data_IF_562840700565
#
_entry.id   IF_562840700565
#
_cell.length_a   1.000
_cell.length_b   1.000
_cell.length_c   1.000
_cell.angle_alpha   90.00
_cell.angle_beta   90.00
_cell.angle_gamma   90.00
#
_symmetry.space_group_name_H-M   'P 1'
#
loop_
_entity.id
_entity.type
_entity.pdbx_description
1 polymer ?
#
# COMPACT_ATOMS: atom_id res chain seq x y z
N UNK A 1 -1.95 -21.92 -41.37
CA UNK A 1 -1.05 -21.68 -40.49
C UNK A 1 -0.99 -20.47 -40.40
N UNK A 2 -1.62 -19.39 -41.27
CA UNK A 2 -1.51 -17.75 -40.79
C UNK A 2 -2.36 -17.61 -39.33
N UNK A 3 -3.03 -17.73 -39.22
CA UNK A 3 -3.75 -17.57 -37.84
C UNK A 3 -3.08 -17.93 -36.61
N UNK A 4 -3.14 -18.92 -36.39
CA UNK A 4 -2.17 -19.42 -35.78
C UNK A 4 -0.87 -18.69 -34.79
N UNK A 5 -0.20 -18.02 -36.07
CA UNK A 5 0.91 -16.89 -36.16
C UNK A 5 0.53 -15.70 -35.30
N UNK A 6 -0.54 -15.32 -35.67
CA UNK A 6 -0.79 -13.86 -35.09
C UNK A 6 -1.45 -14.09 -33.71
N UNK A 7 -2.21 -15.07 -33.47
CA UNK A 7 -2.63 -15.39 -32.06
C UNK A 7 -1.55 -15.51 -30.73
N UNK A 8 -0.14 -16.05 -31.85
CA UNK A 8 0.76 -16.07 -30.68
C UNK A 8 1.66 -15.03 -30.44
N UNK A 9 1.67 -14.05 -31.58
CA UNK A 9 2.04 -13.05 -31.31
C UNK A 9 1.26 -12.07 -30.73
N UNK A 10 0.30 -11.60 -30.90
CA UNK A 10 -0.63 -10.83 -29.80
C UNK A 10 -0.99 -11.37 -27.98
N UNK A 11 -0.95 -12.54 -27.99
CA UNK A 11 -0.70 -13.70 -26.98
C UNK A 11 0.85 -12.77 -26.31
N UNK A 12 1.92 -12.87 -27.06
CA UNK A 12 3.62 -12.52 -26.41
C UNK A 12 3.52 -10.93 -26.44
N UNK A 13 2.77 -9.98 -27.21
CA UNK A 13 2.73 -8.54 -26.90
C UNK A 13 1.67 -7.83 -25.67
N UNK A 14 0.82 -9.38 -25.17
CA UNK A 14 -0.29 -8.63 -24.11
C UNK A 14 0.58 -9.51 -22.40
N UNK A 15 1.41 -10.25 -22.84
CA UNK A 15 2.08 -10.91 -21.69
C UNK A 15 3.21 -10.05 -21.81
N UNK A 16 4.06 -9.15 -22.56
CA UNK A 16 5.08 -8.35 -22.62
C UNK A 16 4.49 -6.97 -21.95
N UNK A 17 3.14 -6.57 -21.65
CA UNK A 17 2.65 -5.30 -21.95
C UNK A 17 2.43 -5.55 -20.48
N UNK A 18 1.68 -6.81 -19.86
CA UNK A 18 1.81 -6.91 -18.02
C UNK A 18 2.95 -7.48 -16.91
N UNK A 19 4.02 -7.69 -17.96
CA UNK A 19 5.61 -7.93 -17.21
C UNK A 19 5.90 -6.78 -17.23
N UNK A 20 5.96 -5.45 -17.99
CA UNK A 20 5.98 -3.85 -18.15
C UNK A 20 5.39 -3.51 -16.99
N UNK A 21 4.16 -3.69 -16.91
CA UNK A 21 3.45 -2.83 -15.48
C UNK A 21 3.42 -3.58 -14.22
N UNK A 22 3.46 -4.73 -14.23
CA UNK A 22 4.32 -5.48 -13.13
C UNK A 22 5.06 -4.99 -12.43
N UNK A 23 6.64 -5.37 -13.45
CA UNK A 23 7.88 -4.28 -13.26
C UNK A 23 7.51 -2.89 -12.46
N UNK A 24 6.59 -2.21 -13.12
CA UNK A 24 6.34 -0.66 -12.69
C UNK A 24 6.18 -0.53 -11.24
N UNK A 25 4.83 -1.56 -11.17
CA UNK A 25 4.21 -1.91 -9.68
C UNK A 25 5.46 -2.01 -8.75
N UNK A 26 5.92 -2.74 -9.06
CA UNK A 26 7.13 -3.56 -7.92
C UNK A 26 8.11 -2.58 -7.59
N UNK A 27 8.50 -1.95 -8.91
CA UNK A 27 9.38 -1.00 -8.57
C UNK A 27 9.16 0.56 -7.83
N UNK A 28 7.52 0.71 -8.10
CA UNK A 28 6.97 1.68 -7.75
C UNK A 28 6.32 1.31 -6.14
N UNK A 29 6.82 0.26 -5.46
CA UNK A 29 6.96 -0.17 -4.09
C UNK A 29 5.48 -1.07 -3.91
N UNK A 30 4.26 -0.84 -4.70
CA UNK A 30 3.19 -1.31 -4.35
C UNK A 30 2.94 -3.42 -4.39
N UNK A 31 3.65 -3.55 -5.10
CA UNK A 31 3.91 -5.42 -4.56
C UNK A 31 5.35 -5.48 -3.98
N UNK A 32 5.03 -5.40 -2.41
CA UNK A 32 5.91 -5.25 -1.37
C UNK A 32 5.38 -5.91 0.23
N UNK A 33 5.84 -6.41 0.95
CA UNK A 33 5.47 -6.94 2.50
C UNK A 33 5.35 -5.05 2.64
N UNK A 34 4.81 -5.39 3.71
CA UNK A 34 4.68 -3.49 4.31
C UNK A 34 5.35 -3.11 5.35
N UNK A 35 6.35 -2.73 5.40
CA UNK A 35 7.22 -2.01 6.45
C UNK A 35 6.96 -1.12 7.18
N UNK A 36 6.09 -1.14 8.41
CA UNK A 36 6.24 0.05 9.43
C UNK A 36 7.09 0.56 9.71
N UNK A 37 8.42 0.36 9.77
CA UNK A 37 9.62 0.81 10.37
C UNK A 37 9.75 1.56 9.60
N UNK A 38 9.87 1.75 7.85
CA UNK A 38 10.28 2.25 6.69
C UNK A 38 9.41 3.47 7.16
N UNK A 39 7.83 3.38 7.44
CA UNK A 39 7.03 4.04 7.24
C UNK A 39 7.01 5.77 7.91
N UNK A 40 7.37 4.79 9.41
CA UNK A 40 7.34 5.98 10.62
C UNK A 40 9.01 6.94 10.16
N UNK A 41 10.00 6.14 9.71
CA UNK A 41 11.32 6.86 9.17
C UNK A 41 11.23 7.67 8.28
N UNK A 42 10.42 7.65 7.27
CA UNK A 42 10.22 7.91 6.10
C UNK A 42 9.07 9.34 6.68
N UNK A 43 7.81 9.31 7.19
CA UNK A 43 7.26 10.46 8.01
C UNK A 43 8.02 11.64 8.93
N UNK A 44 8.89 10.13 9.44
CA UNK A 44 9.89 11.51 10.16
C UNK A 44 10.75 12.05 9.53
N UNK A 45 11.46 11.74 8.21
CA UNK A 45 12.35 12.34 7.28
C UNK A 45 11.35 13.88 6.84
N UNK A 46 10.00 13.50 5.91
CA UNK A 46 9.11 14.47 6.24
C UNK A 46 8.77 15.80 6.77
N UNK A 47 9.03 15.42 7.67
CA UNK A 47 8.60 16.15 9.31
C UNK A 47 9.74 17.17 9.33
N UNK A 48 11.01 16.30 9.50
CA UNK A 48 12.55 17.21 9.36
C UNK A 48 12.60 18.41 8.21
N UNK A 49 11.88 17.57 6.86
CA UNK A 49 12.33 18.29 5.88
C UNK A 49 11.61 19.60 5.80
N UNK A 50 9.69 19.90 6.44
CA UNK A 50 9.10 20.63 6.08
C UNK A 50 9.16 21.47 7.92
N UNK A 51 9.73 21.16 8.29
CA UNK A 51 9.81 21.71 10.16
C UNK A 51 8.24 21.56 10.40
N UNK A 52 7.90 20.32 10.19
CA UNK A 52 6.40 20.08 10.97
C UNK A 52 6.91 19.72 12.16
N UNK A 53 5.65 19.75 13.10
CA UNK A 53 5.29 19.44 13.93
C UNK A 53 5.14 17.60 14.08
N UNK A 54 5.20 17.63 15.94
CA UNK A 54 5.34 16.14 15.97
C UNK A 54 3.59 15.20 15.10
N UNK A 55 4.16 14.16 14.42
CA UNK A 55 2.94 13.33 13.64
C UNK A 55 3.06 12.40 14.94
N UNK A 56 1.77 11.82 14.97
CA UNK A 56 1.52 10.92 15.63
C UNK A 56 0.59 9.69 14.65
N UNK A 57 1.07 8.12 14.83
CA UNK A 57 0.41 7.57 13.84
C UNK A 57 -0.04 6.11 14.37
N UNK A 58 -1.60 5.95 14.04
CA UNK A 58 -2.20 4.68 14.68
C UNK A 58 -2.16 4.29 13.38
N UNK A 59 -1.36 2.73 13.78
CA UNK A 59 -1.44 1.71 12.31
C UNK A 59 -1.94 0.38 13.03
N UNK A 60 -3.40 -0.13 12.49
CA UNK A 60 -4.06 -1.10 12.44
C UNK A 60 -3.37 -2.28 11.78
N UNK A 61 -3.62 -3.29 12.43
CA UNK A 61 -3.60 -4.41 11.92
C UNK A 61 -3.69 -5.11 10.30
N UNK A 62 -3.03 -5.81 9.54
CA UNK A 62 -3.06 -5.44 7.91
C UNK A 62 -4.36 -6.45 7.75
N UNK A 63 -4.92 -6.04 7.46
CA UNK A 63 -6.54 -7.23 6.64
C UNK A 63 -5.98 -7.75 5.05
N UNK A 64 -6.40 -8.75 4.90
CA UNK A 64 -7.05 -8.69 3.49
C UNK A 64 -7.74 -7.92 3.28
N UNK A 65 -7.91 -7.44 1.55
CA UNK A 65 -9.36 -6.81 1.26
C UNK A 65 -9.66 -8.07 0.10
N UNK A 66 -11.17 -8.44 0.46
CA UNK A 66 -11.75 -9.28 -0.31
C UNK A 66 -12.22 -8.58 -1.23
N UNK A 67 -11.74 -8.91 -2.42
CA UNK A 67 -11.99 -8.53 -3.58
C UNK A 67 -13.22 -9.50 -3.98
N UNK A 68 -14.21 -9.12 -4.63
CA UNK A 68 -15.31 -9.82 -4.81
C UNK A 68 -14.98 -11.02 -6.05
N UNK A 69 -15.57 -11.70 -5.69
CA UNK A 69 -15.49 -13.34 -6.50
C UNK A 69 -15.52 -13.16 -7.90
N UNK A 70 -15.53 -11.70 -8.72
CA UNK A 70 -15.31 -11.99 -10.54
C UNK A 70 -13.57 -11.25 -10.85
N UNK A 71 -12.85 -10.74 -10.17
CA UNK A 71 -11.37 -10.42 -10.10
C UNK A 71 -10.57 -11.61 -10.36
N UNK A 72 -10.35 -11.85 -11.14
CA UNK A 72 -9.18 -13.02 -11.34
C UNK A 72 -10.09 -14.59 -11.37
N UNK A 73 -10.83 -15.00 -12.49
CA UNK A 73 -10.93 -16.07 -12.91
C UNK A 73 -9.21 -16.59 -14.32
N UNK A 74 -8.65 -16.01 -13.84
CA UNK A 74 -7.67 -16.39 -14.60
C UNK A 74 -6.47 -17.28 -13.64
N UNK A 75 -6.50 -18.81 -14.24
CA UNK A 75 -5.61 -19.52 -14.05
C UNK A 75 -4.99 -19.64 -12.48
N UNK A 76 -5.43 -20.68 -11.62
CA UNK A 76 -5.14 -21.30 -10.20
C UNK A 76 -4.16 -21.27 -9.54
N UNK A 77 -3.00 -20.64 -10.76
CA UNK A 77 -1.48 -20.66 -10.14
C UNK A 77 -0.75 -19.25 -9.51
N UNK A 78 -1.58 -18.21 -9.79
CA UNK A 78 -0.53 -17.07 -9.51
C UNK A 78 -2.01 -15.86 -8.82
N UNK A 79 -2.30 -16.24 -7.30
CA UNK A 79 -3.35 -15.39 -7.02
C UNK A 79 -2.88 -13.82 -6.42
N UNK A 80 -2.96 -13.11 -6.25
CA UNK A 80 -2.48 -11.63 -5.82
C UNK A 80 -3.80 -11.40 -4.60
N UNK A 81 -2.84 -11.22 -3.43
CA UNK A 81 -3.51 -11.10 -2.20
C UNK A 81 -3.34 -9.59 -2.07
N UNK A 82 -4.47 -8.61 -2.26
CA UNK A 82 -4.78 -7.14 -1.55
C UNK A 82 -4.66 -7.11 -0.14
N UNK A 83 -3.86 -6.46 -0.10
CA UNK A 83 -3.83 -6.09 1.77
C UNK A 83 -3.99 -4.70 1.98
N UNK A 84 -4.33 -4.35 2.99
CA UNK A 84 -4.87 -3.00 3.65
C UNK A 84 -4.47 -2.55 5.13
N UNK A 85 -3.81 -1.61 5.36
CA UNK A 85 -3.59 -1.00 6.36
C UNK A 85 -4.29 0.27 7.04
N UNK A 86 -4.95 0.55 7.69
CA UNK A 86 -5.88 1.62 7.76
C UNK A 86 -4.70 2.47 8.60
N UNK A 87 -4.45 3.21 8.60
CA UNK A 87 -3.70 4.71 9.42
C UNK A 87 -4.83 5.43 9.99
N UNK A 88 -4.60 6.21 11.16
CA UNK A 88 -5.11 7.04 11.91
C UNK A 88 -4.34 7.91 11.97
N UNK A 89 -3.64 9.11 11.27
CA UNK A 89 -2.99 10.21 11.49
C UNK A 89 -3.15 11.51 12.12
N UNK A 90 -2.65 12.07 12.97
CA UNK A 90 -3.31 13.15 13.82
C UNK A 90 -1.79 14.01 14.15
N UNK A 91 -1.59 15.21 13.61
CA UNK A 91 -0.91 16.17 14.42
C UNK A 91 -1.39 18.04 14.25
N UNK A 92 -0.56 18.39 15.19
CA UNK A 92 -0.92 19.78 15.40
C UNK A 92 -0.27 20.31 13.69
N UNK A 93 -1.08 21.54 13.65
CA UNK A 93 -0.38 22.29 12.38
C UNK A 93 -0.40 23.88 13.02
N UNK A 94 0.30 24.64 12.40
CA UNK A 94 0.59 26.12 11.78
C UNK A 94 0.11 26.49 11.23
N UNK A 95 -0.31 25.94 9.79
CA UNK A 95 -0.88 26.22 8.68
C UNK A 95 -1.83 25.37 8.11
N UNK A 96 -2.98 25.49 7.36
CA UNK A 96 -3.12 24.52 6.90
C UNK A 96 -2.19 23.39 5.56
N UNK A 97 -0.87 24.16 4.80
CA UNK A 97 -0.40 23.96 4.15
C UNK A 97 1.02 22.55 4.67
N UNK A 98 0.70 22.38 6.43
CA UNK A 98 1.41 21.60 6.76
C UNK A 98 1.04 20.06 6.56
N UNK A 99 -0.24 20.03 6.19
CA UNK A 99 -0.81 19.02 6.22
C UNK A 99 -0.97 18.26 4.75
N UNK A 100 -1.03 19.48 4.01
CA UNK A 100 -0.84 19.03 2.28
C UNK A 100 0.81 18.98 2.14
N UNK A 101 2.11 18.97 3.05
CA UNK A 101 3.36 18.78 2.42
C UNK A 101 3.16 17.60 3.47
N UNK A 102 2.97 16.77 4.21
CA UNK A 102 2.75 15.69 4.80
C UNK A 102 2.14 14.51 4.07
N UNK A 103 0.62 14.71 3.04
CA UNK A 103 0.34 14.44 2.30
C UNK A 103 0.69 14.24 0.65
N UNK A 104 1.28 14.98 0.09
CA UNK A 104 2.05 15.05 -0.50
C UNK A 104 3.32 14.11 -0.43
N UNK A 105 4.00 14.41 1.05
CA UNK A 105 5.46 13.47 1.37
C UNK A 105 5.11 12.00 1.19
N UNK A 106 4.11 11.76 1.73
CA UNK A 106 3.80 9.98 1.90
C UNK A 106 3.40 9.73 0.56
N UNK A 107 2.76 10.45 -0.48
CA UNK A 107 2.74 9.56 -1.57
C UNK A 107 3.83 9.86 -2.71
N UNK A 108 4.70 10.41 -2.27
CA UNK A 108 6.29 9.83 -2.74
C UNK A 108 6.88 9.02 -2.50
N UNK A 109 6.10 8.25 -1.10
CA UNK A 109 6.67 6.86 -0.70
C UNK A 109 6.69 5.59 -1.35
N UNK A 110 8.05 4.92 -2.14
CA UNK A 110 7.66 3.89 -2.77
C UNK A 110 7.63 2.59 -2.02
N UNK A 111 6.28 2.71 -1.28
CA UNK A 111 6.20 1.29 -0.49
C UNK A 111 4.65 0.96 -0.31
N UNK A 112 4.04 1.13 -1.44
CA UNK A 112 2.55 0.87 -1.79
C UNK A 112 1.62 2.27 -2.07
N UNK A 113 0.61 2.46 -1.71
CA UNK A 113 -0.46 3.43 -2.14
C UNK A 113 -1.21 3.65 -1.04
N UNK A 114 -0.82 4.99 -0.65
CA UNK A 114 -1.57 5.66 0.21
C UNK A 114 -2.97 6.57 0.54
N UNK A 115 -3.86 5.61 0.18
CA UNK A 115 -5.11 7.08 -0.11
C UNK A 115 -5.77 7.38 1.35
N UNK A 116 -5.63 8.86 1.20
CA UNK A 116 -6.46 9.52 2.09
C UNK A 116 -8.19 9.39 2.15
N UNK A 117 -8.83 8.94 3.48
CA UNK A 117 -10.13 8.66 3.02
C UNK A 117 -11.31 9.88 3.59
N UNK A 118 -10.55 9.91 4.68
CA UNK A 118 -11.11 11.79 5.22
C UNK A 118 -10.34 12.08 6.11
N UNK A 119 -9.97 13.90 5.73
CA UNK A 119 -9.24 14.62 6.82
C UNK A 119 -9.88 15.38 7.03
N UNK A 120 -9.87 16.04 8.41
CA UNK A 120 -10.69 16.79 9.40
C UNK A 120 -9.33 18.05 9.48
N UNK A 121 -9.10 19.12 9.83
CA UNK A 121 -8.90 20.34 10.25
C UNK A 121 -10.01 21.03 11.47
N UNK A 122 -9.65 21.35 12.40
CA UNK A 122 -10.32 21.65 13.54
C UNK A 122 -8.69 23.00 14.11
N UNK A 123 -9.75 24.00 14.42
CA UNK A 123 -8.94 24.76 15.63
C UNK A 123 -8.99 24.51 17.13
N UNK A 124 -7.69 24.52 17.49
CA UNK A 124 -7.07 24.17 18.98
C UNK A 124 -7.37 25.24 19.67
N UNK A 125 -8.00 25.00 20.74
CA UNK A 125 -8.25 26.64 21.70
C UNK A 125 -9.18 27.53 21.59
N UNK A 126 -10.00 27.39 22.89
CA UNK A 126 -10.96 28.88 22.89
C UNK A 126 -10.67 29.88 23.17
N UNK A 127 -11.19 30.79 21.93
CA UNK A 127 -10.69 32.30 22.25
C UNK A 127 -10.08 33.03 22.99
N UNK A 128 -8.89 33.35 23.21
CA UNK A 128 -8.31 33.67 23.99
C UNK A 128 -7.11 34.46 23.22
N UNK A 129 -7.17 35.82 23.50
CA UNK A 129 -6.62 37.00 22.79
C UNK A 129 -4.82 36.55 22.80
N UNK A 130 -4.91 35.78 23.24
CA UNK A 130 -2.84 35.69 24.11
C UNK A 130 -2.70 34.39 22.99
N UNK A 131 -3.21 33.29 22.23
CA UNK A 131 -3.00 32.75 21.40
C UNK A 131 -3.22 33.41 20.26
N UNK A 132 -3.63 34.08 19.60
CA UNK A 132 -3.10 35.08 18.74
C UNK A 132 -1.86 35.90 18.18
N UNK A 133 -1.20 35.81 19.63
CA UNK A 133 0.01 36.50 19.29
C UNK A 133 1.38 35.68 19.35
N UNK A 134 1.11 34.15 19.78
CA UNK A 134 2.42 33.17 19.59
C UNK A 134 2.49 32.47 18.74
N UNK A 135 3.18 32.45 18.11
CA UNK A 135 3.32 31.45 17.10
C UNK A 135 3.05 29.83 17.49
N UNK A 136 2.30 29.31 17.91
CA UNK A 136 1.96 28.49 18.68
C UNK A 136 0.73 27.17 17.57
N UNK A 137 0.64 26.20 17.57
CA UNK A 137 0.09 25.50 16.68
C UNK A 137 -1.61 25.59 17.46
N UNK A 138 -2.27 26.29 16.25
CA UNK A 138 -3.51 26.66 16.51
C UNK A 138 -4.96 26.25 15.82
N UNK A 139 -4.08 24.62 14.94
CA UNK A 139 -4.68 23.72 14.21
C UNK A 139 -4.20 22.43 14.58
N UNK A 140 -5.26 21.57 14.71
CA UNK A 140 -5.02 20.26 14.52
C UNK A 140 -5.59 19.30 13.28
N UNK A 141 -5.04 18.31 12.32
CA UNK A 141 -5.41 17.71 11.59
C UNK A 141 -5.76 15.87 12.08
N UNK A 142 -6.89 15.74 11.81
CA UNK A 142 -6.84 14.17 12.12
C UNK A 142 -7.07 13.43 10.39
N UNK A 143 -6.69 12.71 10.01
CA UNK A 143 -7.16 11.70 8.51
C UNK A 143 -6.68 10.49 8.73
N UNK A 144 -8.04 9.77 8.11
CA UNK A 144 -7.76 8.71 7.59
C UNK A 144 -7.27 7.82 6.71
N UNK A 145 -6.17 7.24 6.34
CA UNK A 145 -5.76 7.00 5.41
C UNK A 145 -5.65 5.43 4.99
N UNK A 146 -5.76 4.96 4.15
CA UNK A 146 -5.49 3.17 4.07
C UNK A 146 -4.68 3.45 3.14
N UNK A 147 -3.48 2.32 3.43
CA UNK A 147 -2.15 1.96 2.99
C UNK A 147 -2.64 0.67 2.23
N UNK A 148 -2.10 1.01 1.06
CA UNK A 148 -2.49 -0.46 0.34
C UNK A 148 -1.40 -1.33 -0.53
N UNK A 149 -0.97 -2.51 0.31
CA UNK A 149 0.31 -3.41 -0.54
C UNK A 149 -0.34 -4.50 -1.56
N UNK A 150 0.08 -4.53 -2.66
CA UNK A 150 0.42 -6.33 -3.06
C UNK A 150 0.88 -7.48 -2.31
N UNK A 151 0.62 -8.71 -2.34
CA UNK A 151 1.43 -9.79 -1.88
C UNK A 151 1.46 -10.60 -3.05
N UNK A 152 2.35 -11.26 -3.69
CA UNK A 152 1.78 -12.54 -4.36
C UNK A 152 1.75 -13.78 -3.76
N UNK A 153 1.00 -14.61 -3.51
CA UNK A 153 0.54 -16.05 -2.98
C UNK A 153 2.13 -16.77 -3.61
N UNK A 154 2.64 -17.19 -2.75
CA UNK A 154 3.92 -18.40 -3.25
C UNK A 154 2.70 -19.56 -2.56
N UNK A 155 2.86 -20.36 -3.93
CA UNK A 155 2.55 -21.43 -4.63
C UNK A 155 2.69 -22.31 -3.24
N UNK A 156 2.01 -22.57 -2.70
CA UNK A 156 2.37 -24.00 -1.62
C UNK A 156 2.41 -25.14 -2.45
N UNK A 157 3.48 -25.58 -3.58
CA UNK A 157 4.14 -26.78 -3.91
C UNK A 157 4.21 -28.01 -3.20
N UNK A 158 3.92 -27.89 -1.81
CA UNK A 158 4.53 -29.05 -1.32
C UNK A 158 2.78 -29.58 -0.66
N UNK A 159 2.62 -30.54 -1.70
CA UNK A 159 1.68 -31.52 -1.64
C UNK A 159 1.06 -32.27 -2.67
N UNK A 160 2.11 -32.97 -3.33
CA UNK A 160 1.51 -33.90 -4.08
C UNK A 160 2.15 -35.06 -3.97
N UNK A 161 1.96 -36.14 -3.00
CA UNK A 161 2.37 -37.56 -2.58
C UNK A 161 2.46 -38.30 -4.00
N UNK A 162 3.86 -38.18 -4.23
CA UNK A 162 4.40 -39.47 -4.91
C UNK A 162 3.75 -40.47 -5.30
N UNK A 163 3.21 -40.85 -6.06
CA UNK A 163 2.26 -41.92 -5.96
C UNK A 163 3.33 -43.08 -6.18
N UNK A 164 3.85 -43.40 -5.45
CA UNK A 164 4.90 -44.67 -5.31
C UNK A 164 4.05 -45.85 -5.89
N UNK A 165 4.75 -46.29 -7.21
CA UNK A 165 4.03 -47.71 -7.74
C UNK A 165 4.17 -49.11 -7.16
N UNK A 166 3.41 -49.65 -6.86
CA UNK A 166 3.02 -50.91 -6.23
C UNK A 166 4.54 -51.93 -6.72
N UNK A 167 5.08 -52.12 -5.29
CA UNK A 167 6.04 -53.24 -5.44
C UNK A 167 5.31 -54.60 -6.58
N UNK A 168 6.23 -55.38 -7.34
CA UNK A 168 5.72 -56.64 -7.61
C UNK A 168 6.06 -57.70 -6.43
N UNK A 169 4.64 -58.30 -6.37
CA UNK A 169 4.69 -59.43 -5.02
C UNK A 169 5.86 -60.51 -5.45
N UNK A 170 7.18 -60.75 -4.19
CA UNK A 170 7.45 -61.64 -4.63
C UNK A 170 6.85 -63.00 -3.87
N UNK A 171 6.12 -63.94 -4.91
CA UNK A 171 6.20 -65.47 -4.87
C UNK A 171 7.26 -66.22 -4.33
#
# INVERSE_FOLDING_TARGET
MTASVRQIEDEEKTVRSFIDRYRQLATEGVISDEDRLELVEAVNSIRARHALYPVQLDIEQQAMLPLGQNVGQGNPGNSISYRVSRIRLTMPLLHEEDLSHLLEGLRDIKRGIFIAEECSIKRTGENSEIARLALHENLTASCKILWLTLKEQERNDEQEPINKPPEPGKM
#
